data_IF_692486103495
#
_entry.id   IF_692486103495
#
_cell.length_a   1.000
_cell.length_b   1.000
_cell.length_c   1.000
_cell.angle_alpha   90.00
_cell.angle_beta   90.00
_cell.angle_gamma   90.00
#
_symmetry.space_group_name_H-M   'P 1'
#
loop_
_entity.id
_entity.type
_entity.pdbx_description
1 polymer ?
#
# COMPACT_ATOMS: atom_id res chain seq x y z
N UNK A 1 2.19 -18.74 -6.85
CA UNK A 1 1.63 -17.52 -7.38
C UNK A 1 2.45 -16.40 -7.26
N UNK A 2 2.97 -15.74 -8.59
CA UNK A 2 3.88 -14.30 -7.86
C UNK A 2 3.23 -13.13 -7.50
N UNK A 3 4.07 -12.28 -6.44
CA UNK A 3 3.14 -11.67 -5.60
C UNK A 3 3.36 -10.02 -6.91
N UNK A 4 2.35 -9.19 -6.37
CA UNK A 4 2.31 -7.80 -7.37
C UNK A 4 3.12 -6.91 -6.69
N UNK A 5 3.58 -6.00 -7.18
CA UNK A 5 4.43 -4.98 -6.69
C UNK A 5 3.51 -3.71 -7.49
N UNK A 6 2.50 -2.85 -5.95
CA UNK A 6 2.44 -1.66 -6.20
C UNK A 6 3.57 -0.53 -5.67
N UNK A 7 3.28 0.78 -6.23
CA UNK A 7 4.67 1.57 -6.22
C UNK A 7 3.89 2.85 -5.82
N UNK A 8 4.23 3.05 -4.65
CA UNK A 8 3.34 4.54 -4.28
C UNK A 8 4.78 5.40 -4.66
N UNK A 9 3.31 6.83 -5.48
CA UNK A 9 4.30 7.86 -6.09
C UNK A 9 4.58 9.11 -5.29
N UNK A 10 3.70 9.23 -4.31
CA UNK A 10 3.26 10.69 -3.58
C UNK A 10 4.79 11.20 -3.18
N UNK A 11 5.80 10.83 -3.04
CA UNK A 11 7.60 11.64 -3.04
C UNK A 11 7.22 12.38 -3.93
N UNK A 12 7.37 11.32 -5.26
CA UNK A 12 7.25 12.13 -6.83
C UNK A 12 6.85 13.75 -6.63
N UNK A 13 5.11 13.56 -6.24
CA UNK A 13 4.56 14.77 -5.81
C UNK A 13 4.70 15.64 -5.10
N UNK A 14 5.53 15.36 -3.48
CA UNK A 14 6.65 15.87 -2.92
C UNK A 14 7.35 16.53 -3.50
N UNK A 15 8.00 16.13 -4.40
CA UNK A 15 9.68 16.94 -5.03
C UNK A 15 8.63 18.17 -5.78
N UNK A 16 7.89 17.68 -6.30
CA UNK A 16 7.21 18.94 -7.59
C UNK A 16 6.66 19.70 -6.43
N UNK A 17 5.73 19.63 -5.28
CA UNK A 17 5.37 20.31 -4.60
C UNK A 17 6.36 21.45 -3.81
N UNK A 18 7.38 21.13 -3.18
CA UNK A 18 8.72 21.61 -2.87
C UNK A 18 9.16 22.46 -3.12
N UNK A 19 9.20 22.30 -5.16
CA UNK A 19 9.65 23.54 -5.57
C UNK A 19 8.57 24.83 -6.20
N UNK A 20 7.41 23.85 -5.78
CA UNK A 20 6.16 24.94 -6.74
C UNK A 20 6.26 25.16 -8.06
N UNK A 21 6.39 24.00 -8.63
CA UNK A 21 6.55 23.94 -9.96
C UNK A 21 5.64 22.94 -10.54
N UNK A 22 5.72 22.47 -12.25
CA UNK A 22 4.79 21.28 -12.19
C UNK A 22 5.50 19.88 -12.35
N UNK A 23 7.44 19.76 -12.53
CA UNK A 23 7.79 19.03 -12.00
C UNK A 23 8.32 18.46 -11.42
N UNK A 24 8.98 17.13 -10.55
CA UNK A 24 8.57 15.94 -11.62
C UNK A 24 7.04 16.03 -11.49
N UNK A 25 6.27 15.19 -12.66
CA UNK A 25 4.99 15.08 -12.68
C UNK A 25 4.72 13.79 -12.48
N UNK A 26 4.09 13.13 -11.45
CA UNK A 26 3.58 12.00 -10.73
C UNK A 26 2.77 11.06 -11.51
N UNK A 27 1.79 11.81 -12.73
CA UNK A 27 1.26 10.88 -13.72
C UNK A 27 2.30 10.56 -14.70
N UNK A 28 3.68 11.01 -15.42
CA UNK A 28 3.88 10.91 -16.43
C UNK A 28 5.28 9.43 -15.41
N UNK A 29 5.41 10.09 -14.44
CA UNK A 29 6.30 8.86 -13.62
C UNK A 29 5.57 7.27 -13.18
N UNK A 30 4.52 7.68 -13.04
CA UNK A 30 3.56 6.25 -12.61
C UNK A 30 3.41 5.67 -14.36
N UNK A 31 3.45 6.10 -15.16
CA UNK A 31 3.09 5.24 -16.71
C UNK A 31 4.47 4.62 -17.10
N UNK A 32 5.56 5.29 -16.15
CA UNK A 32 7.16 4.76 -16.51
C UNK A 32 7.20 3.50 -15.86
N UNK A 33 7.11 4.15 -14.48
CA UNK A 33 6.64 2.71 -13.35
C UNK A 33 5.97 1.82 -13.90
N UNK A 34 4.85 1.58 -14.49
CA UNK A 34 4.44 0.49 -15.11
C UNK A 34 4.62 -0.10 -16.41
N UNK A 35 5.41 0.78 -17.13
CA UNK A 35 6.54 0.58 -18.13
C UNK A 35 7.61 -0.47 -17.77
N UNK A 36 7.96 -0.56 -16.42
CA UNK A 36 9.38 -0.90 -15.94
C UNK A 36 8.49 -2.24 -14.95
N UNK A 37 7.12 -2.59 -15.41
CA UNK A 37 6.60 -3.99 -14.55
C UNK A 37 5.77 -3.43 -13.21
N UNK A 38 5.87 -3.02 -12.80
CA UNK A 38 4.54 -2.75 -11.71
C UNK A 38 3.80 -3.29 -12.24
N UNK A 39 2.65 -3.35 -11.03
CA UNK A 39 1.26 -4.11 -11.32
C UNK A 39 -0.12 -3.06 -10.75
N UNK A 40 0.62 -1.98 -10.25
CA UNK A 40 -0.35 -0.74 -9.24
C UNK A 40 0.49 0.39 -9.26
N UNK A 41 -0.71 1.26 -9.19
CA UNK A 41 0.13 2.55 -8.70
C UNK A 41 -0.57 2.46 -7.26
N UNK A 42 0.47 3.45 -6.04
CA UNK A 42 -0.45 3.92 -4.84
C UNK A 42 -0.10 5.07 -5.00
N UNK A 43 -1.30 5.89 -4.59
CA UNK A 43 -1.26 7.64 -4.46
C UNK A 43 -2.03 7.69 -3.13
N UNK A 44 -1.61 8.50 -2.24
CA UNK A 44 -2.34 9.06 -0.71
C UNK A 44 -2.97 10.37 -0.97
N UNK A 45 -3.92 10.66 -1.29
CA UNK A 45 -4.79 11.96 -1.22
C UNK A 45 -4.84 12.36 0.11
N UNK A 46 -4.31 12.94 0.79
CA UNK A 46 -4.36 13.27 2.63
C UNK A 46 -4.91 14.46 2.95
N UNK A 47 -5.76 14.48 4.00
CA UNK A 47 -6.69 15.95 4.15
C UNK A 47 -5.96 17.17 3.95
N UNK A 48 -4.64 16.94 4.50
CA UNK A 48 -3.59 18.21 4.31
C UNK A 48 -2.88 18.52 2.83
N UNK A 49 -3.62 17.93 1.62
CA UNK A 49 -3.08 17.80 0.54
C UNK A 49 -1.17 17.80 0.01
N UNK A 50 -0.52 17.88 1.07
CA UNK A 50 0.81 17.80 1.60
C UNK A 50 2.26 17.38 -0.07
N UNK A 51 1.15 16.56 -0.63
CA UNK A 51 2.00 16.12 -1.77
C UNK A 51 0.91 15.72 -3.06
N UNK A 52 0.30 14.05 -2.95
CA UNK A 52 -1.39 14.52 -4.30
C UNK A 52 -2.42 15.51 -3.85
N UNK A 53 -2.46 16.00 -5.09
CA UNK A 53 -3.44 16.95 -4.97
C UNK A 53 -4.83 16.63 -5.67
N UNK A 54 -6.09 17.06 -5.75
CA UNK A 54 -7.39 16.80 -5.88
C UNK A 54 -7.16 16.50 -7.59
N UNK A 55 -6.85 17.40 -8.27
CA UNK A 55 -6.18 17.84 -9.67
C UNK A 55 -5.62 16.69 -10.30
N UNK A 56 -4.46 15.73 -9.65
CA UNK A 56 -4.11 14.78 -9.70
C UNK A 56 -4.72 13.09 -9.57
N UNK A 57 -5.57 13.35 -8.42
CA UNK A 57 -6.65 11.95 -8.75
C UNK A 57 -7.52 12.05 -10.05
N UNK A 58 -7.92 13.57 -10.58
CA UNK A 58 -8.99 13.58 -11.29
C UNK A 58 -8.31 13.20 -12.76
N UNK A 59 -7.06 13.24 -12.78
CA UNK A 59 -5.69 12.75 -14.16
C UNK A 59 -5.49 11.53 -13.72
N UNK A 60 -5.58 10.91 -12.80
CA UNK A 60 -4.87 9.43 -12.53
C UNK A 60 -6.47 8.70 -12.80
N UNK A 61 -7.30 8.89 -12.29
CA UNK A 61 -8.77 8.80 -13.38
C UNK A 61 -9.20 8.36 -14.34
N UNK A 62 -8.74 9.35 -14.99
CA UNK A 62 -8.70 9.15 -16.89
C UNK A 62 -7.40 8.31 -17.07
N UNK A 63 -6.65 7.77 -16.55
CA UNK A 63 -5.19 6.99 -17.35
C UNK A 63 -5.97 5.93 -17.53
N UNK A 64 -6.29 5.27 -18.81
CA UNK A 64 -6.30 3.80 -19.00
C UNK A 64 -5.22 2.64 -18.67
N UNK A 65 -5.52 1.45 -18.19
CA UNK A 65 -4.43 0.15 -17.91
C UNK A 65 -3.42 0.68 -16.85
N UNK A 66 -3.43 1.52 -15.95
CA UNK A 66 -3.21 2.18 -14.62
C UNK A 66 -4.36 1.74 -13.57
N UNK A 67 -3.67 0.68 -12.74
CA UNK A 67 -5.24 0.20 -11.73
C UNK A 67 -4.13 1.36 -10.75
N UNK A 68 -5.33 2.11 -9.99
CA UNK A 68 -5.04 2.81 -9.02
C UNK A 68 -5.16 2.24 -7.87
N UNK A 69 -4.66 2.42 -6.47
CA UNK A 69 -4.67 2.15 -4.90
C UNK A 69 -4.74 3.71 -4.67
N UNK A 70 -6.10 4.11 -4.28
CA UNK A 70 -5.85 5.74 -3.80
C UNK A 70 -6.39 4.73 -2.21
N UNK A 71 -4.80 5.81 -1.37
CA UNK A 71 -5.06 5.78 0.13
C UNK A 71 -5.93 7.24 0.53
N UNK A 72 -6.41 7.06 1.49
CA UNK A 72 -7.65 8.35 2.11
C UNK A 72 -7.59 7.72 3.63
N UNK A 73 -8.03 8.67 4.13
CA UNK A 73 -8.58 8.73 5.54
C UNK A 73 -10.59 7.76 5.28
N UNK A 74 -10.97 7.88 6.56
CA UNK A 74 -12.29 7.39 6.40
C UNK A 74 -12.70 8.43 6.79
N UNK A 75 -13.12 9.45 5.68
CA UNK A 75 -14.41 10.47 6.25
C UNK A 75 -15.09 10.35 5.15
N UNK A 76 -16.31 11.63 5.07
CA UNK A 76 -17.25 11.97 4.49
C UNK A 76 -16.71 12.84 2.51
N UNK A 77 -15.28 13.34 3.23
CA UNK A 77 -15.04 14.28 1.95
C UNK A 77 -13.97 13.20 0.70
N UNK A 78 -13.17 12.54 1.69
CA UNK A 78 -12.28 11.52 0.83
C UNK A 78 -13.40 10.43 -0.03
N UNK A 79 -14.58 9.97 0.77
CA UNK A 79 -15.56 8.86 0.33
C UNK A 79 -16.13 9.92 -1.14
N UNK A 80 -16.51 11.12 -1.22
CA UNK A 80 -16.87 11.83 -1.88
C UNK A 80 -16.09 11.63 -3.16
N UNK A 81 -14.93 11.85 -2.66
CA UNK A 81 -13.79 12.14 -4.39
C UNK A 81 -14.03 10.85 -4.57
N UNK A 82 -13.59 9.74 -4.04
CA UNK A 82 -13.49 8.27 -4.18
C UNK A 82 -14.41 7.53 -5.35
N UNK A 83 -15.97 8.62 -4.90
CA UNK A 83 -17.26 8.21 -5.56
C UNK A 83 -17.17 8.74 -7.24
N UNK A 84 -16.78 9.99 -7.04
CA UNK A 84 -16.75 10.69 -8.40
C UNK A 84 -15.50 10.04 -9.24
N UNK A 85 -13.95 9.52 -8.56
CA UNK A 85 -13.55 9.29 -9.51
C UNK A 85 -12.96 7.99 -9.44
N UNK A 86 -13.72 7.47 -8.90
CA UNK A 86 -13.52 5.58 -8.78
C UNK A 86 -12.36 5.11 -9.50
N UNK A 87 -11.73 5.29 -8.87
CA UNK A 87 -10.42 4.72 -8.42
C UNK A 87 -10.66 3.07 -8.39
N UNK A 88 -9.57 2.21 -8.96
CA UNK A 88 -9.74 0.71 -8.93
C UNK A 88 -9.95 -0.11 -7.37
N UNK A 89 -8.96 0.82 -6.68
CA UNK A 89 -8.64 -0.42 -5.60
C UNK A 89 -8.99 1.57 -4.20
N UNK A 90 -9.58 1.13 -3.10
CA UNK A 90 -9.03 2.37 -2.06
C UNK A 90 -8.58 1.55 -0.91
N UNK A 91 -7.39 2.28 -0.41
CA UNK A 91 -7.06 1.61 0.93
C UNK A 91 -7.37 2.75 2.10
N UNK A 92 -7.72 2.39 3.38
CA UNK A 92 -8.06 3.53 3.80
C UNK A 92 -6.82 3.43 5.31
N UNK A 93 -6.68 4.50 5.32
CA UNK A 93 -5.33 4.76 6.00
C UNK A 93 -5.97 5.67 7.21
N UNK A 94 -5.07 5.52 8.25
CA UNK A 94 -5.08 6.62 9.51
C UNK A 94 -4.55 7.71 9.16
N UNK A 95 -5.03 9.20 9.09
CA UNK A 95 -4.06 10.14 9.25
C UNK A 95 -3.73 11.04 10.21
N UNK A 96 -5.07 11.37 11.36
CA UNK A 96 -5.31 12.03 12.53
C UNK A 96 -4.24 11.18 13.50
N UNK A 97 -3.97 11.69 14.66
CA UNK A 97 -3.32 10.96 15.58
C UNK A 97 -4.56 10.24 16.42
N UNK A 98 -5.97 10.37 16.50
CA UNK A 98 -6.60 9.37 17.10
C UNK A 98 -7.10 8.52 16.09
N UNK A 99 -7.25 8.21 14.66
CA UNK A 99 -7.11 7.30 13.73
C UNK A 99 -6.28 5.93 14.07
N UNK A 100 -4.82 6.71 14.37
CA UNK A 100 -3.26 5.82 14.54
C UNK A 100 -3.40 5.06 15.92
N UNK A 101 -2.95 3.52 15.48
CA UNK A 101 -2.73 2.52 16.94
C UNK A 101 -1.38 3.49 17.34
N UNK A 102 -1.18 2.50 18.19
CA UNK A 102 0.42 2.49 18.98
C UNK A 102 1.17 2.16 17.78
N UNK A 103 1.31 1.11 16.65
CA UNK A 103 1.88 0.40 16.39
C UNK A 103 1.85 0.98 14.50
N UNK A 104 0.69 1.79 14.28
CA UNK A 104 0.97 3.16 13.13
C UNK A 104 -0.22 2.45 12.27
N UNK A 105 -0.96 1.54 12.49
CA UNK A 105 -2.49 0.84 11.67
C UNK A 105 -3.25 1.59 11.97
N UNK A 106 -4.27 1.29 11.18
CA UNK A 106 -5.43 1.69 11.32
C UNK A 106 -6.34 1.70 12.79
N UNK A 107 -7.00 2.57 13.43
CA UNK A 107 -7.73 2.08 14.71
C UNK A 107 -9.10 2.15 14.65
N UNK A 108 -9.65 1.12 13.87
CA UNK A 108 -10.93 0.32 13.71
C UNK A 108 -12.07 0.27 14.53
N UNK A 109 -11.79 -0.37 15.55
CA UNK A 109 -12.72 0.09 16.74
C UNK A 109 -12.95 1.38 17.25
N UNK A 110 -11.80 2.11 17.44
CA UNK A 110 -12.67 3.68 17.37
C UNK A 110 -13.12 4.33 16.44
N UNK A 111 -12.79 3.56 15.20
CA UNK A 111 -13.79 4.62 13.71
C UNK A 111 -14.68 3.76 13.44
N UNK A 112 -14.66 2.36 13.81
CA UNK A 112 -16.00 1.52 13.02
C UNK A 112 -17.04 1.88 11.90
N UNK A 113 -18.10 2.88 12.92
CA UNK A 113 -19.46 3.05 12.07
C UNK A 113 -18.61 4.19 10.95
N UNK A 114 -17.60 4.78 11.13
CA UNK A 114 -17.28 5.73 10.09
C UNK A 114 -16.92 4.71 8.73
N UNK A 115 -16.03 4.38 9.17
CA UNK A 115 -15.58 3.00 8.35
C UNK A 115 -16.58 1.81 7.79
N UNK A 116 -17.61 1.13 8.26
CA UNK A 116 -18.54 0.93 8.04
C UNK A 116 -19.05 1.21 6.79
N UNK A 117 -18.96 2.68 7.11
CA UNK A 117 -20.38 3.23 6.46
C UNK A 117 -19.60 3.74 4.41
N UNK A 118 -18.06 3.98 5.04
CA UNK A 118 -17.62 4.44 3.67
C UNK A 118 -17.30 2.73 2.83
N UNK A 119 -16.76 1.79 3.78
CA UNK A 119 -16.96 0.19 2.88
C UNK A 119 -17.96 -0.09 2.21
N UNK A 120 -19.12 0.07 2.79
CA UNK A 120 -20.65 0.18 2.11
C UNK A 120 -20.84 0.97 0.68
N UNK A 121 -20.64 1.54 1.05
CA UNK A 121 -20.51 2.25 -0.01
C UNK A 121 -19.53 2.42 -1.59
N UNK A 122 -18.51 2.27 -0.91
CA UNK A 122 -17.56 1.74 -2.28
C UNK A 122 -17.85 0.61 -2.53
N UNK A 123 -18.08 -0.90 -1.81
CA UNK A 123 -18.20 -1.64 -2.38
C UNK A 123 -19.45 -2.24 -3.34
N UNK A 124 -20.50 -0.96 -2.72
CA UNK A 124 -21.30 -1.59 -3.74
C UNK A 124 -21.65 -0.56 -5.00
N UNK A 125 -20.16 0.47 -5.35
CA UNK A 125 -19.77 0.82 -6.81
C UNK A 125 -18.68 -0.51 -7.37
N UNK A 126 -18.64 -1.29 -6.92
CA UNK A 126 -17.65 -2.45 -6.95
C UNK A 126 -16.07 -1.46 -7.20
N UNK A 127 -15.77 -0.80 -6.41
CA UNK A 127 -14.29 -0.22 -5.92
C UNK A 127 -13.81 -1.29 -4.64
N UNK A 128 -13.03 -2.47 -4.99
CA UNK A 128 -11.89 -2.99 -3.96
C UNK A 128 -11.66 -2.16 -2.86
N UNK A 129 -12.17 -2.39 -1.49
CA UNK A 129 -11.30 -1.88 -0.08
C UNK A 129 -10.94 -2.47 0.24
N UNK A 130 -10.07 -1.98 0.77
CA UNK A 130 -8.56 -2.55 1.88
C UNK A 130 -8.59 -1.67 3.09
N UNK A 131 -8.19 -2.03 4.09
CA UNK A 131 -7.83 -1.88 5.74
C UNK A 131 -6.64 -1.62 5.70
N UNK A 132 -5.60 -0.70 5.92
CA UNK A 132 -4.18 -0.56 6.54
C UNK A 132 -3.87 -0.74 8.18
N UNK A 133 -4.08 -2.04 8.61
CA UNK A 133 -4.21 -2.51 9.76
C UNK A 133 -2.82 -3.07 10.42
N UNK A 134 -2.43 -3.19 11.95
CA UNK A 134 -1.49 -3.69 12.36
C UNK A 134 -1.45 -5.02 12.34
N UNK A 135 -0.37 -6.15 12.05
CA UNK A 135 -0.44 -7.60 11.81
C UNK A 135 -1.55 -7.90 13.49
N UNK A 136 -2.35 -7.61 13.56
CA UNK A 136 -3.05 -8.38 15.28
C UNK A 136 -4.25 -9.04 14.28
N UNK A 137 -3.91 -10.07 15.18
CA UNK A 137 -5.42 -10.86 14.74
C UNK A 137 -6.90 -10.04 14.85
N UNK A 138 -7.35 -9.73 16.12
CA UNK A 138 -8.36 -9.08 16.38
C UNK A 138 -8.46 -7.86 15.43
N UNK A 139 -7.60 -7.27 14.39
CA UNK A 139 -7.93 -6.39 13.08
C UNK A 139 -7.96 -6.79 12.00
N UNK A 140 -7.76 -7.86 11.73
CA UNK A 140 -7.98 -9.06 10.59
C UNK A 140 -9.66 -9.57 10.58
N UNK A 141 -9.82 -10.04 11.46
CA UNK A 141 -11.59 -10.67 12.36
C UNK A 141 -12.58 -9.38 11.86
N UNK A 142 -11.75 -7.77 12.42
CA UNK A 142 -12.72 -6.83 12.22
C UNK A 142 -13.13 -6.47 10.94
N UNK A 143 -11.38 -6.40 10.13
CA UNK A 143 -11.64 -6.02 8.64
C UNK A 143 -12.82 -7.28 8.19
N UNK A 144 -12.90 -8.40 8.35
CA UNK A 144 -13.44 -9.11 7.86
C UNK A 144 -14.96 -8.93 8.40
N UNK A 145 -15.29 -8.72 9.55
CA UNK A 145 -16.80 -7.96 9.57
C UNK A 145 -17.35 -6.74 8.95
N UNK A 146 -16.81 -5.47 8.43
CA UNK A 146 -16.46 -4.69 8.11
C UNK A 146 -16.62 -4.85 6.42
N UNK A 147 -16.91 -5.79 6.21
CA UNK A 147 -16.73 -6.45 4.48
C UNK A 147 -15.61 -5.68 4.13
N UNK A 148 -14.62 -5.56 4.12
CA UNK A 148 -13.40 -5.64 3.59
C UNK A 148 -13.13 -6.75 2.73
N UNK A 149 -12.40 -6.19 1.44
CA UNK A 149 -11.98 -7.02 0.95
C UNK A 149 -10.65 -7.15 0.55
N UNK A 150 -9.72 -6.60 1.34
CA UNK A 150 -8.43 -6.57 1.49
C UNK A 150 -8.32 -6.51 2.71
N UNK A 151 -6.74 -6.35 3.02
CA UNK A 151 -6.00 -6.22 4.00
C UNK A 151 -4.48 -5.56 3.52
N UNK A 152 -4.37 -4.56 4.22
CA UNK A 152 -2.62 -4.36 4.01
C UNK A 152 -2.53 -4.25 5.40
N UNK A 153 -1.09 -5.40 5.80
CA UNK A 153 -0.80 -5.49 6.82
C UNK A 153 0.76 -4.38 7.04
N UNK A 154 0.54 -3.06 8.16
CA UNK A 154 1.53 -2.22 8.26
C UNK A 154 3.24 -3.56 8.65
N UNK A 155 3.74 -3.09 7.95
CA UNK A 155 5.18 -4.15 8.07
C UNK A 155 6.70 -2.87 8.56
N UNK A 156 6.12 -1.93 9.10
CA UNK A 156 7.15 -0.82 9.51
C UNK A 156 8.23 -1.16 10.61
N UNK A 157 7.51 -1.62 11.77
CA UNK A 157 8.21 -2.01 12.72
C UNK A 157 9.36 -3.55 12.21
N UNK A 158 8.38 -4.46 11.78
CA UNK A 158 9.38 -5.42 10.73
C UNK A 158 10.72 -5.19 10.33
N UNK A 159 10.56 -4.19 9.18
CA UNK A 159 11.22 -3.56 8.32
C UNK A 159 12.69 -2.81 8.93
N UNK A 160 11.83 -2.23 9.95
CA UNK A 160 13.20 -1.13 10.93
C UNK A 160 14.11 -2.59 11.50
N UNK A 161 13.61 -3.25 11.90
CA UNK A 161 14.29 -4.30 12.54
C UNK A 161 15.06 -5.35 11.29
N UNK A 162 14.77 -5.59 10.44
CA UNK A 162 15.28 -6.05 9.17
C UNK A 162 16.66 -4.97 8.42
N UNK A 163 16.06 -3.88 8.85
CA UNK A 163 17.35 -3.07 8.44
C UNK A 163 18.42 -2.73 9.16
N UNK A 164 18.06 -2.62 10.54
CA UNK A 164 19.16 -2.50 11.91
C UNK A 164 19.97 -3.56 12.02
N UNK A 165 19.41 -4.92 11.25
CA UNK A 165 20.12 -5.77 11.90
C UNK A 165 19.29 -6.85 12.86
N UNK A 166 18.32 -6.43 13.22
CA UNK A 166 17.79 -7.15 14.85
C UNK A 166 16.92 -8.27 14.81
N UNK A 167 16.70 -8.96 15.69
CA UNK A 167 15.82 -10.04 15.54
C UNK A 167 14.64 -9.77 14.76
N UNK A 168 13.99 -10.02 14.38
CA UNK A 168 12.73 -9.95 13.43
C UNK A 168 11.50 -10.97 13.77
N UNK A 169 12.28 -11.85 14.04
CA UNK A 169 11.23 -13.31 14.01
C UNK A 169 9.99 -13.10 14.61
N UNK A 170 9.78 -12.37 15.71
CA UNK A 170 8.55 -11.96 16.00
C UNK A 170 7.23 -11.38 15.44
N UNK A 171 7.82 -10.44 14.72
CA UNK A 171 7.17 -9.77 13.77
C UNK A 171 6.81 -10.57 12.54
N UNK A 172 7.52 -11.38 12.37
CA UNK A 172 7.80 -12.06 10.76
C UNK A 172 6.41 -13.34 11.20
N UNK A 173 6.57 -13.36 12.61
CA UNK A 173 5.36 -14.77 12.69
C UNK A 173 4.36 -13.72 12.91
N UNK A 174 4.15 -13.04 13.40
CA UNK A 174 2.67 -12.09 13.61
C UNK A 174 2.46 -11.51 12.04
N UNK A 175 2.98 -11.20 11.13
CA UNK A 175 2.67 -10.96 9.92
C UNK A 175 2.24 -12.19 9.32
N UNK A 176 2.88 -13.76 9.30
CA UNK A 176 2.44 -14.66 8.64
C UNK A 176 1.31 -15.32 9.27
N UNK A 177 0.98 -14.69 10.63
CA UNK A 177 -0.28 -15.50 10.95
C UNK A 177 -1.38 -14.85 10.77
N UNK A 178 -1.35 -13.45 10.51
CA UNK A 178 -2.36 -12.51 10.07
C UNK A 178 -2.67 -12.46 8.53
N UNK A 179 -1.68 -12.77 7.92
CA UNK A 179 -1.71 -13.12 6.57
C UNK A 179 -2.26 -14.52 6.56
N UNK A 180 -2.25 -15.29 6.91
CA UNK A 180 -3.05 -16.83 6.66
C UNK A 180 -3.98 -16.39 7.01
N UNK A 181 -4.45 -16.28 8.07
CA UNK A 181 -5.99 -16.11 8.85
C UNK A 181 -6.85 -14.77 7.77
N UNK A 182 -5.96 -13.98 7.33
CA UNK A 182 -6.39 -13.17 5.86
C UNK A 182 -7.37 -13.69 4.87
N UNK A 183 -6.51 -14.52 4.37
CA UNK A 183 -6.83 -15.21 3.25
C UNK A 183 -7.55 -16.45 3.71
N UNK A 184 -7.89 -17.14 4.27
CA UNK A 184 -8.70 -17.93 5.44
C UNK A 184 -10.27 -17.34 5.02
N UNK A 185 -10.22 -16.47 5.37
CA UNK A 185 -11.78 -15.29 5.58
C UNK A 185 -11.66 -14.85 4.37
N UNK A 186 -10.83 -14.89 3.22
CA UNK A 186 -11.59 -15.19 1.59
C UNK A 186 -11.30 -13.40 1.66
N UNK A 187 -10.22 -12.64 2.16
CA UNK A 187 -9.80 -11.44 1.78
C UNK A 187 -8.10 -11.56 1.61
N UNK A 188 -8.00 -10.71 0.14
CA UNK A 188 -6.89 -10.63 -0.42
C UNK A 188 -5.56 -9.87 0.44
N UNK A 189 -4.20 -9.96 0.74
CA UNK A 189 -3.59 -9.56 1.37
C UNK A 189 -2.48 -8.62 0.72
N UNK A 190 -2.02 -7.42 1.28
CA UNK A 190 -1.27 -6.84 0.70
C UNK A 190 -0.34 -6.57 2.25
N UNK A 191 1.21 -6.36 1.77
CA UNK A 191 2.02 -6.13 2.96
C UNK A 191 2.56 -4.56 2.40
N UNK A 192 2.87 -3.65 3.05
CA UNK A 192 3.49 -2.21 2.92
C UNK A 192 3.72 -1.18 4.21
N UNK A 193 4.52 -0.06 3.72
CA UNK A 193 5.40 0.52 4.82
C UNK A 193 6.41 0.11 5.21
N UNK A 194 7.66 0.82 4.67
CA UNK A 194 8.67 0.63 5.33
C UNK A 194 9.72 -0.69 4.58
N UNK A 195 9.29 -0.69 3.53
CA UNK A 195 9.91 -2.01 2.94
C UNK A 195 11.32 -1.84 1.90
N UNK A 196 12.14 -2.31 1.72
CA UNK A 196 13.17 -2.28 0.67
C UNK A 196 13.48 -3.77 0.33
N UNK A 197 14.56 -3.73 -0.66
CA UNK A 197 14.52 -5.33 -0.83
C UNK A 197 14.90 -6.55 -0.26
N UNK A 198 15.31 -6.33 1.33
CA UNK A 198 15.55 -7.29 2.13
C UNK A 198 14.50 -7.59 2.55
N UNK A 199 13.75 -6.55 3.36
CA UNK A 199 12.53 -7.01 4.26
C UNK A 199 11.70 -7.19 2.73
N UNK A 200 11.85 -7.58 2.02
CA UNK A 200 11.04 -7.85 1.23
C UNK A 200 10.95 -9.20 0.80
N UNK A 201 12.65 -9.37 0.81
CA UNK A 201 12.51 -10.83 0.04
C UNK A 201 12.88 -11.73 1.28
N UNK A 202 12.73 -11.18 2.25
CA UNK A 202 11.78 -12.23 3.35
C UNK A 202 10.66 -12.31 3.47
N UNK A 203 9.51 -11.48 3.19
CA UNK A 203 8.24 -11.28 3.64
C UNK A 203 7.44 -11.98 2.36
N UNK A 204 8.01 -12.07 1.49
CA UNK A 204 7.77 -13.14 -0.25
C UNK A 204 7.89 -14.65 0.36
N UNK A 205 8.53 -15.20 1.47
CA UNK A 205 8.53 -16.21 2.20
C UNK A 205 6.80 -16.74 1.91
N UNK A 206 6.36 -15.70 2.78
CA UNK A 206 4.59 -15.28 3.14
C UNK A 206 3.56 -15.88 2.05
N UNK A 207 3.52 -16.82 1.48
CA UNK A 207 2.88 -17.12 0.23
C UNK A 207 1.04 -16.70 0.43
N UNK A 208 0.18 -16.00 1.77
CA UNK A 208 -0.55 -15.31 1.29
C UNK A 208 -0.38 -14.12 1.60
N UNK A 209 0.20 -13.29 1.19
CA UNK A 209 0.69 -11.98 0.41
C UNK A 209 0.91 -11.89 -0.91
N UNK A 210 -0.39 -11.41 -1.74
CA UNK A 210 -0.23 -10.73 -2.92
C UNK A 210 0.04 -9.85 -3.61
N UNK A 211 0.59 -8.70 -2.47
CA UNK A 211 0.78 -7.68 -3.42
C UNK A 211 1.83 -6.97 -2.01
N UNK A 212 3.08 -6.48 -3.15
CA UNK A 212 4.19 -5.12 -2.11
C UNK A 212 3.47 -4.39 -2.22
N UNK A 213 3.19 -3.16 -1.56
CA UNK A 213 3.52 -1.76 -1.61
C UNK A 213 4.12 -0.84 -1.07
N UNK A 214 5.40 -0.42 -2.34
CA UNK A 214 6.97 0.10 -1.87
C UNK A 214 6.79 1.81 -2.32
N UNK A 215 7.12 2.47 -1.47
CA UNK A 215 7.09 3.70 -1.71
C UNK A 215 8.17 4.38 -1.57
N UNK A 216 8.25 4.87 -0.41
CA UNK A 216 9.97 6.00 0.18
C UNK A 216 11.13 4.85 -0.53
N UNK A 217 11.25 3.84 -0.18
CA UNK A 217 12.15 3.39 -0.50
C UNK A 217 12.75 3.16 -2.42
N UNK A 218 11.88 3.33 -3.01
CA UNK A 218 12.01 3.16 -4.41
C UNK A 218 12.22 4.57 -5.24
N UNK A 219 11.61 5.40 -4.27
CA UNK A 219 12.19 6.97 -5.13
C UNK A 219 13.41 7.16 -4.49
N UNK A 220 13.44 6.75 -3.18
CA UNK A 220 14.88 7.23 -2.57
C UNK A 220 16.23 6.84 -3.42
N UNK A 221 15.95 5.29 -3.45
CA UNK A 221 16.91 4.65 -4.45
C UNK A 221 17.07 4.92 -5.99
N UNK A 222 15.91 5.24 -6.72
CA UNK A 222 15.80 6.02 -7.76
C UNK A 222 16.39 7.07 -8.09
N UNK A 223 16.96 7.86 -6.94
CA UNK A 223 17.52 9.15 -7.13
C UNK A 223 18.77 8.95 -7.45
N UNK A 224 19.64 7.34 -7.09
CA UNK A 224 20.78 7.05 -7.18
C UNK A 224 21.21 6.38 -8.66
N UNK A 225 19.88 5.57 -8.68
CA UNK A 225 20.18 4.29 -9.60
C UNK A 225 19.61 4.33 -10.51
N UNK A 226 18.16 5.27 -10.97
CA UNK A 226 17.43 5.66 -12.05
C UNK A 226 16.32 4.91 -11.79
N UNK A 227 15.27 4.91 -12.18
CA UNK A 227 13.73 4.70 -11.67
C UNK A 227 13.56 3.02 -12.71
N UNK A 228 13.94 2.76 -13.80
CA UNK A 228 13.74 1.96 -14.87
C UNK A 228 14.83 0.67 -14.01
N UNK A 229 15.88 0.86 -13.10
CA UNK A 229 16.96 -0.27 -12.60
C UNK A 229 16.23 -0.74 -11.32
N UNK A 230 15.42 0.37 -10.65
CA UNK A 230 14.77 0.26 -9.15
C UNK A 230 13.65 -0.53 -9.00
N UNK A 231 12.75 -0.49 -10.36
CA UNK A 231 11.41 -0.89 -10.56
C UNK A 231 11.60 -2.32 -10.66
N UNK A 232 12.75 -2.18 -11.90
CA UNK A 232 13.17 -3.79 -12.39
C UNK A 232 13.64 -4.96 -11.38
N UNK A 233 14.63 -4.13 -10.72
CA UNK A 233 15.19 -5.04 -9.60
C UNK A 233 13.62 -5.27 -8.55
N UNK A 234 13.09 -4.25 -7.51
CA UNK A 234 11.85 -4.48 -6.80
C UNK A 234 11.18 -5.78 -7.97
N UNK A 235 10.66 -5.82 -8.75
CA UNK A 235 9.84 -6.48 -9.40
C UNK A 235 11.00 -7.93 -8.97
N UNK A 236 11.76 -8.11 -9.61
CA UNK A 236 12.26 -9.52 -9.32
C UNK A 236 12.15 -9.54 -7.76
N UNK A 237 12.69 -8.94 -6.65
CA UNK A 237 12.65 -9.36 -5.18
C UNK A 237 10.84 -9.65 -5.15
N UNK A 238 10.06 -8.93 -5.81
CA UNK A 238 8.54 -9.47 -5.51
C UNK A 238 8.13 -10.47 -6.36
N UNK A 239 8.81 -11.39 -7.49
CA UNK A 239 8.53 -12.48 -8.29
C UNK A 239 9.45 -13.58 -8.00
N UNK A 240 10.56 -13.59 -7.14
CA UNK A 240 11.57 -14.50 -7.79
C UNK A 240 10.88 -15.85 -7.52
N UNK A 241 11.56 -17.00 -8.21
CA UNK A 241 11.05 -18.23 -8.23
C UNK A 241 11.65 -19.24 -7.20
N UNK A 242 10.80 -19.92 -6.73
CA UNK A 242 10.97 -20.86 -5.59
C UNK A 242 12.39 -21.63 -5.80
N UNK A 243 13.31 -21.50 -7.17
CA UNK A 243 14.48 -22.30 -6.88
C UNK A 243 15.78 -21.36 -6.63
N UNK A 244 15.60 -20.75 -5.40
CA UNK A 244 16.84 -19.68 -5.43
C UNK A 244 16.82 -20.41 -3.86
N UNK A 245 16.29 -21.27 -3.22
CA UNK A 245 16.60 -21.58 -1.95
C UNK A 245 17.16 -22.32 -1.44
N UNK A 246 18.36 -23.37 -2.37
CA UNK A 246 19.43 -23.88 -2.20
C UNK A 246 20.96 -23.54 -2.23
N UNK A 247 20.95 -22.41 -1.43
CA UNK A 247 22.45 -22.23 -1.18
C UNK A 247 22.67 -20.74 -0.09
N UNK A 248 22.68 -20.99 1.02
CA UNK A 248 23.35 -20.53 2.01
C UNK A 248 23.02 -21.59 3.52
#
# INVERSE_FOLDING_TARGET
>A
MKSRLGVNVDHIATLRNARGEGHPNPISYARQVMNFGANSITIHLREDRRHIRDEDVAIFSKIKRVPINLEMAANNEMLKIALKYKPNFVCIVPEKRNEITTEGGLNITKNKKIIKKVISKLNSKKIRTSLFINPNIKDVFASKELNAKCVELHTGKFALKVKNNKNYLVEFKKIKNCATLAKKLGMEVHAGHGLDYKSTKILRKIKSIEEFNIGHFIIGEAIMFGMKKVITNSVSYTHLRAHETQDD
#
